data_IF_073303812008
#
_entry.id   IF_073303812008
#
_cell.length_a   1.000
_cell.length_b   1.000
_cell.length_c   1.000
_cell.angle_alpha   90.00
_cell.angle_beta   90.00
_cell.angle_gamma   90.00
#
_symmetry.space_group_name_H-M   'P 1'
#
loop_
_entity.id
_entity.type
_entity.pdbx_description
1 polymer ?
#
# COMPACT_ATOMS: atom_id res chain seq x y z
N UNK A 1 -7.65 -3.72 9.83
CA UNK A 1 -5.81 -3.18 8.94
C UNK A 1 -6.92 -1.24 8.16
N UNK A 2 -6.12 -0.34 8.66
CA UNK A 2 -6.63 0.77 8.84
C UNK A 2 -6.39 1.29 7.63
N UNK A 3 -7.63 1.85 6.69
CA UNK A 3 -7.12 2.45 5.40
C UNK A 3 -7.44 3.65 5.37
N UNK A 4 -6.76 4.82 4.78
CA UNK A 4 -6.93 6.14 4.67
C UNK A 4 -8.39 6.43 3.37
N UNK A 5 -9.16 6.71 3.46
CA UNK A 5 -10.33 7.06 2.22
C UNK A 5 -9.60 8.04 1.11
N UNK A 6 -8.53 8.64 1.88
CA UNK A 6 -8.27 10.22 0.93
C UNK A 6 -7.24 9.78 0.18
N UNK A 7 -6.07 8.25 0.82
CA UNK A 7 -5.39 8.17 0.52
C UNK A 7 -5.89 7.11 -0.58
N UNK A 8 -6.39 6.62 -0.55
CA UNK A 8 -7.18 5.46 -1.34
C UNK A 8 -7.70 5.76 -2.90
N UNK A 9 -8.93 6.79 -2.70
CA UNK A 9 -9.30 7.46 -3.42
C UNK A 9 -8.48 7.85 -4.79
N UNK A 10 -7.58 8.36 -4.05
CA UNK A 10 -6.25 9.49 -5.14
C UNK A 10 -6.20 8.79 -6.06
N UNK A 11 -6.00 6.78 -6.11
CA UNK A 11 -5.68 5.96 -7.02
C UNK A 11 -7.06 6.20 -8.38
N UNK A 12 -7.88 6.42 -7.73
CA UNK A 12 -9.45 6.06 -8.49
C UNK A 12 -9.92 6.83 -9.21
N UNK A 13 -10.27 7.26 -10.46
CA UNK A 13 -10.36 7.88 -11.57
C UNK A 13 -11.89 8.58 -11.19
N UNK A 14 -12.54 8.28 -10.88
CA UNK A 14 -14.26 8.41 -10.65
C UNK A 14 -14.49 9.14 -9.14
N UNK A 15 -13.42 9.48 -8.39
CA UNK A 15 -13.28 9.67 -7.40
C UNK A 15 -14.44 9.22 -6.24
N UNK A 16 -15.08 8.37 -6.22
CA UNK A 16 -16.38 8.14 -5.36
C UNK A 16 -16.27 8.31 -4.16
N UNK A 17 -17.15 9.07 -3.44
CA UNK A 17 -17.50 9.26 -1.86
C UNK A 17 -17.51 8.01 -1.27
N UNK A 18 -16.75 8.11 0.24
CA UNK A 18 -16.57 6.95 0.91
C UNK A 18 -18.06 6.14 1.27
N UNK A 19 -19.22 6.08 1.04
CA UNK A 19 -20.53 5.75 1.05
C UNK A 19 -20.55 4.79 0.05
N UNK A 20 -20.24 5.54 -1.25
CA UNK A 20 -20.17 4.40 -2.37
C UNK A 20 -18.83 3.64 -2.48
N UNK A 21 -18.01 4.24 -2.16
CA UNK A 21 -16.60 3.50 -2.48
C UNK A 21 -17.01 2.00 -0.77
N UNK A 22 -17.95 2.53 0.11
CA UNK A 22 -18.05 1.25 1.16
C UNK A 22 -19.20 0.08 0.29
N UNK A 23 -20.15 0.54 0.12
CA UNK A 23 -20.86 -0.23 -1.05
C UNK A 23 -20.32 -1.30 -1.73
N UNK A 24 -18.99 -0.72 -2.49
CA UNK A 24 -18.19 -1.53 -3.67
C UNK A 24 -17.71 -2.46 -2.83
N UNK A 25 -16.78 -1.64 -1.76
CA UNK A 25 -15.95 -3.18 -0.88
C UNK A 25 -16.97 -3.94 -0.21
N UNK A 26 -18.18 -3.89 0.20
CA UNK A 26 -19.46 -4.58 0.77
C UNK A 26 -19.30 -5.55 -0.51
N UNK A 27 -19.80 -5.05 -1.74
CA UNK A 27 -20.21 -6.00 -2.58
C UNK A 27 -18.86 -7.03 -3.00
N UNK A 28 -17.50 -6.78 -2.77
CA UNK A 28 -16.49 -7.34 -3.14
C UNK A 28 -16.58 -8.96 -2.05
N UNK A 29 -17.18 -8.37 -1.24
CA UNK A 29 -17.13 -9.28 0.49
C UNK A 29 -16.17 -8.82 1.42
N UNK A 30 -15.69 -7.89 1.28
CA UNK A 30 -14.57 -6.90 2.25
C UNK A 30 -15.62 -6.43 3.55
N UNK A 31 -15.70 -7.29 4.88
CA UNK A 31 -15.93 -6.61 6.25
C UNK A 31 -15.29 -5.61 5.83
N UNK A 32 -15.94 -3.95 6.58
CA UNK A 32 -15.35 -3.18 7.14
C UNK A 32 -16.24 -2.63 8.40
N UNK A 33 -15.56 -0.82 8.86
CA UNK A 33 -16.27 -0.01 9.46
C UNK A 33 -15.58 1.07 8.71
N UNK A 34 -16.55 2.03 9.27
CA UNK A 34 -16.07 3.26 8.48
C UNK A 34 -15.79 4.48 10.08
N UNK A 35 -15.01 5.19 10.31
CA UNK A 35 -14.27 5.89 11.30
C UNK A 35 -13.95 7.10 10.50
N UNK A 36 -14.86 8.41 10.12
CA UNK A 36 -14.59 9.32 10.13
C UNK A 36 -14.17 9.27 8.10
N UNK A 37 -12.65 9.60 7.94
CA UNK A 37 -12.09 8.78 6.91
C UNK A 37 -10.78 7.70 6.96
N UNK A 38 -11.37 6.72 7.92
CA UNK A 38 -10.46 5.88 8.08
C UNK A 38 -11.56 4.69 7.28
N UNK A 39 -11.62 3.71 6.62
CA UNK A 39 -11.77 2.38 6.65
C UNK A 39 -10.96 1.20 7.44
N UNK A 40 -11.84 0.95 8.21
CA UNK A 40 -11.23 -0.53 9.08
C UNK A 40 -11.37 -1.35 8.15
N UNK A 41 -10.47 -2.32 8.06
CA UNK A 41 -11.09 -3.80 6.92
C UNK A 41 -10.69 -4.89 7.66
N UNK A 42 -11.88 -6.07 7.81
CA UNK A 42 -11.41 -6.92 8.75
C UNK A 42 -11.46 -7.68 7.19
N UNK A 43 -9.66 -8.41 6.72
CA UNK A 43 -9.89 -9.32 5.78
C UNK A 43 -9.63 -10.65 6.34
N UNK A 44 -9.98 -11.99 5.47
CA UNK A 44 -9.97 -12.90 5.92
C UNK A 44 -8.33 -13.98 5.67
N UNK A 45 -7.73 -14.73 6.48
CA UNK A 45 -6.44 -15.02 6.44
C UNK A 45 -6.33 -15.16 5.29
N UNK A 46 -6.28 -15.71 4.54
CA UNK A 46 -6.30 -15.90 2.98
C UNK A 46 -6.23 -14.98 1.59
N UNK A 47 -6.85 -13.44 2.48
CA UNK A 47 -6.51 -12.59 1.59
C UNK A 47 -5.11 -11.33 2.20
N UNK A 48 -4.08 -12.25 2.27
CA UNK A 48 -2.96 -11.39 2.51
C UNK A 48 -2.61 -10.59 1.34
N UNK A 49 -2.76 -11.01 0.08
CA UNK A 49 -2.80 -10.08 -0.80
C UNK A 49 -2.94 -8.58 -0.57
N UNK A 50 -4.63 -8.22 -0.26
CA UNK A 50 -5.19 -6.80 -0.19
C UNK A 50 -4.74 -6.32 1.45
N UNK A 51 -3.38 -7.01 2.06
CA UNK A 51 -3.25 -6.37 2.98
C UNK A 51 -2.14 -5.10 2.80
N UNK A 52 -2.50 -4.71 1.45
CA UNK A 52 -1.88 -3.03 0.86
C UNK A 52 -3.41 -2.51 -0.12
N UNK A 53 -2.43 -1.12 -0.12
CA UNK A 53 -3.39 -0.36 -1.19
C UNK A 53 -3.13 -1.00 -2.62
N UNK A 54 -2.56 -1.24 -2.94
CA UNK A 54 -2.14 -1.73 -4.13
C UNK A 54 -3.21 -3.20 -3.98
N UNK A 55 -3.05 -4.12 -2.99
CA UNK A 55 -3.87 -5.14 -3.48
C UNK A 55 -5.31 -4.61 -3.37
N UNK A 56 -5.98 -3.81 -2.68
CA UNK A 56 -7.41 -3.12 -2.17
C UNK A 56 -7.62 -3.09 -3.87
N UNK A 57 -6.84 -1.55 -4.31
CA UNK A 57 -7.31 -1.62 -5.50
C UNK A 57 -7.64 -2.21 -6.29
N UNK A 58 -6.26 -3.29 -6.79
CA UNK A 58 -6.65 -4.09 -7.65
C UNK A 58 -7.96 -4.91 -7.76
N UNK A 59 -8.97 -4.89 -6.44
CA UNK A 59 -10.16 -5.61 -6.26
C UNK A 59 -11.10 -4.45 -6.60
N UNK A 60 -11.06 -3.65 -6.25
CA UNK A 60 -11.59 -2.17 -6.85
C UNK A 60 -11.62 -2.00 -8.16
N UNK A 61 -10.66 -2.59 -9.10
CA UNK A 61 -10.55 -2.38 -10.56
C UNK A 61 -12.06 -2.65 -11.06
N UNK A 62 -12.11 -3.47 -10.72
CA UNK A 62 -13.69 -4.13 -10.97
C UNK A 62 -14.71 -3.43 -11.05
N UNK A 63 -14.76 -2.08 -10.46
CA UNK A 63 -15.72 -0.83 -10.63
C UNK A 63 -15.39 0.02 -11.04
N UNK A 64 -13.85 0.22 -10.78
CA UNK A 64 -13.29 1.44 -10.84
C UNK A 64 -12.37 1.41 -11.84
N UNK A 65 -11.94 2.81 -12.35
CA UNK A 65 -10.88 2.74 -13.42
C UNK A 65 -9.59 3.36 -12.42
N UNK A 66 -8.55 2.31 -12.00
CA UNK A 66 -7.67 2.79 -11.08
C UNK A 66 -6.14 2.76 -12.02
N UNK A 67 -5.70 4.19 -11.48
CA UNK A 67 -3.89 4.69 -11.74
C UNK A 67 -3.53 4.19 -11.20
N UNK A 68 -2.67 2.87 -10.95
CA UNK A 68 -1.08 2.87 -10.76
C UNK A 68 0.08 3.49 -11.49
N UNK A 69 0.72 4.41 -11.10
CA UNK A 69 1.98 5.11 -11.76
C UNK A 69 3.03 3.84 -11.02
N UNK A 70 3.15 2.77 -11.77
CA UNK A 70 3.91 1.49 -11.44
C UNK A 70 5.48 2.74 -11.87
N UNK A 71 6.21 3.00 -10.54
CA UNK A 71 7.35 3.71 -10.60
C UNK A 71 8.33 2.62 -11.13
N UNK A 72 8.92 2.65 -12.10
CA UNK A 72 10.41 1.97 -12.16
C UNK A 72 11.07 2.47 -12.55
N UNK A 73 11.82 1.69 -11.18
CA UNK A 73 13.66 2.20 -10.71
C UNK A 73 14.29 2.16 -12.23
N UNK A 74 14.78 3.11 -12.57
CA UNK A 74 15.66 3.06 -13.92
C UNK A 74 16.84 3.18 -13.70
N UNK A 75 17.22 3.31 -12.12
CA UNK A 75 18.75 3.87 -11.83
C UNK A 75 19.20 2.53 -11.56
N UNK A 76 20.63 2.96 -12.35
CA UNK A 76 21.67 2.00 -11.66
C UNK A 76 21.63 1.84 -10.62
N UNK A 77 21.33 1.15 -9.74
CA UNK A 77 21.48 0.17 -8.20
C UNK A 77 23.50 0.13 -8.09
N UNK A 78 23.84 1.09 -7.38
CA UNK A 78 25.04 0.27 -6.94
C UNK A 78 25.18 -1.05 -6.01
N UNK A 79 26.29 -1.57 -6.15
CA UNK A 79 26.48 -2.93 -5.52
C UNK A 79 26.86 -2.38 -3.66
N UNK A 80 25.78 -2.84 -2.95
CA UNK A 80 25.76 -2.68 -1.47
C UNK A 80 27.29 -3.88 -1.40
N UNK A 81 27.54 -2.75 -0.76
CA UNK A 81 28.97 -3.40 -0.03
C UNK A 81 29.24 -3.97 1.42
N UNK A 82 28.21 -4.77 1.75
CA UNK A 82 28.68 -5.92 3.28
C UNK A 82 28.84 -7.12 2.82
N UNK A 83 29.47 -7.22 3.39
CA UNK A 83 29.93 -8.97 4.27
C UNK A 83 29.02 -9.56 4.21
N UNK A 84 28.59 -10.65 4.02
CA UNK A 84 26.89 -11.12 4.45
C UNK A 84 27.42 -12.92 3.28
N UNK A 85 26.86 -13.80 4.66
CA UNK A 85 26.88 -14.96 4.50
C UNK A 85 25.80 -15.54 4.73
N UNK A 86 24.90 -16.62 3.72
CA UNK A 86 23.52 -16.88 3.94
C UNK A 86 23.86 -17.87 5.03
N UNK A 87 23.69 -18.77 6.16
CA UNK A 87 23.80 -19.88 6.67
C UNK A 87 22.38 -20.28 6.66
N UNK A 88 21.32 -20.14 6.32
CA UNK A 88 20.37 -20.88 6.73
C UNK A 88 19.92 -20.56 4.91
N UNK A 89 20.46 -20.96 4.13
CA UNK A 89 20.09 -20.78 2.42
C UNK A 89 18.55 -22.25 1.59
N UNK A 90 18.61 -22.90 2.46
CA UNK A 90 17.36 -23.97 2.59
C UNK A 90 16.07 -23.37 2.96
N UNK A 91 16.49 -22.41 3.96
CA UNK A 91 15.32 -22.22 4.48
C UNK A 91 14.81 -20.68 4.07
N UNK A 92 15.68 -19.69 3.64
CA UNK A 92 15.64 -18.38 3.38
C UNK A 92 16.68 -18.27 2.35
N UNK A 93 16.09 -18.78 1.03
CA UNK A 93 16.99 -19.12 -0.31
C UNK A 93 17.30 -17.62 -1.02
N UNK A 94 16.54 -16.31 -0.28
CA UNK A 94 16.58 -15.08 -1.16
C UNK A 94 16.88 -14.32 -0.10
N UNK A 95 17.60 -12.97 -0.13
CA UNK A 95 17.34 -12.25 1.58
C UNK A 95 18.13 -10.45 0.23
N UNK A 96 17.88 -9.77 0.30
CA UNK A 96 17.62 -8.10 -0.30
C UNK A 96 18.22 -7.23 0.78
N UNK A 97 19.03 -6.74 0.59
CA UNK A 97 19.43 -5.40 1.20
C UNK A 97 19.33 -4.16 0.23
N UNK A 98 18.87 -2.96 0.97
CA UNK A 98 18.23 -1.51 0.31
C UNK A 98 19.49 -1.21 1.41
N UNK A 99 20.15 -0.08 1.01
CA UNK A 99 21.34 0.91 1.37
C UNK A 99 20.35 2.38 1.75
N UNK A 100 20.20 3.17 2.05
CA UNK A 100 18.90 4.26 2.49
C UNK A 100 20.26 5.00 2.84
N UNK A 101 20.65 6.03 2.32
CA UNK A 101 21.13 7.52 2.97
C UNK A 101 19.80 8.63 2.78
N UNK A 102 19.95 9.38 4.09
CA UNK A 102 18.33 10.14 4.20
C UNK A 102 19.44 11.54 4.69
N UNK A 103 19.60 12.17 4.04
CA UNK A 103 20.43 13.57 4.12
C UNK A 103 19.53 14.64 5.31
N UNK A 104 18.38 14.72 4.46
CA UNK A 104 17.39 15.43 5.62
C UNK A 104 15.97 14.82 5.36
N UNK A 105 15.47 15.03 6.87
CA UNK A 105 14.37 14.72 6.93
C UNK A 105 13.45 15.46 6.26
N UNK A 106 12.81 15.65 5.68
CA UNK A 106 11.77 17.09 5.37
C UNK A 106 10.52 17.62 6.50
N UNK A 107 10.53 18.39 6.84
CA UNK A 107 9.66 18.99 7.41
C UNK A 107 7.77 18.50 7.12
N UNK A 108 7.88 18.36 5.94
CA UNK A 108 7.11 18.08 4.82
C UNK A 108 6.12 16.61 4.87
N UNK A 109 7.00 15.81 5.74
CA UNK A 109 6.93 14.49 6.13
C UNK A 109 5.70 14.33 7.59
N UNK A 110 5.71 15.43 8.39
CA UNK A 110 4.71 15.62 9.19
C UNK A 110 3.08 16.24 8.68
N UNK A 111 3.57 16.91 7.78
CA UNK A 111 2.52 17.85 6.89
C UNK A 111 1.73 16.43 6.16
N UNK A 112 2.38 15.32 5.67
CA UNK A 112 1.93 14.22 4.29
C UNK A 112 1.38 13.68 5.57
N UNK A 113 2.05 12.97 7.00
CA UNK A 113 1.13 12.23 7.52
C UNK A 113 -0.28 12.73 7.91
N UNK A 114 0.03 14.15 8.82
CA UNK A 114 -0.50 14.93 9.14
C UNK A 114 -2.17 14.80 8.56
N UNK A 115 -1.83 14.51 7.36
CA UNK A 115 -3.03 14.37 5.89
C UNK A 115 -3.63 13.46 5.99
N UNK A 116 -2.52 12.07 6.11
CA UNK A 116 -3.83 11.04 5.49
C UNK A 116 -4.06 10.08 7.61
N UNK A 117 -3.66 10.55 8.52
CA UNK A 117 -3.50 9.78 9.65
C UNK A 117 -4.16 11.09 10.77
#
# INVERSE_FOLDING_TARGET
MKFSYKHLVKYIKESPSIDVLSDSLFQLGHEHEIEGDIIDMEFTPNRGDCLSIKGLLRDLSVFYEVNFNQETYTEKLDKLQIDFENLSQDICPRVSFLKIEIDQIPDIYNKYLNHYF
#
